data_IF_627933226402
#
_entry.id   IF_627933226402
#
_cell.length_a   1.000
_cell.length_b   1.000
_cell.length_c   1.000
_cell.angle_alpha   90.00
_cell.angle_beta   90.00
_cell.angle_gamma   90.00
#
_symmetry.space_group_name_H-M   'P 1'
#
loop_
_entity.id
_entity.type
_entity.pdbx_description
1 polymer ?
#
# COMPACT_ATOMS: atom_id res chain seq x y z
N UNK A 1 -4.77 6.80 8.06
CA UNK A 1 -3.18 6.21 7.56
C UNK A 1 -2.27 7.03 8.25
N UNK A 2 -1.15 6.27 8.29
CA UNK A 2 0.14 7.33 9.07
C UNK A 2 0.70 7.91 8.42
N UNK A 3 1.04 9.41 8.68
CA UNK A 3 1.64 10.37 7.67
C UNK A 3 2.30 9.64 6.23
N UNK A 4 3.35 8.96 6.79
CA UNK A 4 4.62 8.06 5.96
C UNK A 4 3.96 7.36 4.92
N UNK A 5 2.91 6.85 5.34
CA UNK A 5 2.39 6.22 4.08
C UNK A 5 1.60 6.62 2.65
N UNK A 6 1.87 6.57 2.28
CA UNK A 6 1.80 6.90 0.78
C UNK A 6 -0.17 6.95 0.30
N UNK A 7 -0.29 7.99 -0.26
CA UNK A 7 -2.13 8.16 -0.42
C UNK A 7 -2.09 6.86 -1.49
N UNK A 8 -1.34 7.19 -2.91
CA UNK A 8 -1.65 5.91 -4.02
C UNK A 8 -1.84 4.58 -3.38
N UNK A 9 -0.38 4.02 -2.98
CA UNK A 9 -0.57 2.71 -2.21
C UNK A 9 -1.89 2.26 -1.01
N UNK A 10 -2.08 3.35 -0.41
CA UNK A 10 -3.29 3.40 0.61
C UNK A 10 -4.61 3.11 -0.43
N UNK A 11 -4.50 3.60 -1.46
CA UNK A 11 -5.56 3.81 -1.97
C UNK A 11 -5.82 2.74 -2.73
N UNK A 12 -4.80 2.09 -3.57
CA UNK A 12 -4.53 0.86 -4.64
C UNK A 12 -4.82 -0.30 -3.84
N UNK A 13 -4.58 -0.35 -2.37
CA UNK A 13 -5.25 -1.34 -1.21
C UNK A 13 -6.67 -1.33 -1.68
N UNK A 14 -7.29 -0.36 -1.21
CA UNK A 14 -8.38 -0.08 -0.47
C UNK A 14 -9.61 -0.77 -1.79
N UNK A 15 -8.68 -0.26 -3.37
CA UNK A 15 -9.72 -0.62 -4.59
C UNK A 15 -9.36 -1.69 -4.90
N UNK A 16 -8.64 -2.51 -4.26
CA UNK A 16 -8.11 -4.14 -4.67
C UNK A 16 -9.23 -4.61 -3.77
N UNK A 17 -9.19 -4.19 -2.44
CA UNK A 17 -9.91 -5.12 -1.75
C UNK A 17 -11.78 -4.75 -1.92
N UNK A 18 -12.16 -3.42 -2.21
CA UNK A 18 -13.27 -3.39 -3.00
C UNK A 18 -13.84 -3.90 -4.25
N UNK A 19 -13.00 -4.24 -4.86
CA UNK A 19 -13.21 -5.10 -6.57
C UNK A 19 -13.33 -6.58 -6.10
N UNK A 20 -13.09 -7.15 -4.84
CA UNK A 20 -13.24 -8.25 -4.36
C UNK A 20 -12.01 -9.36 -4.78
N UNK A 21 -10.91 -8.49 -4.51
CA UNK A 21 -9.39 -8.77 -4.86
C UNK A 21 -8.60 -8.86 -3.53
N UNK A 22 -7.77 -9.47 -3.46
CA UNK A 22 -7.23 -9.91 -2.42
C UNK A 22 -5.87 -9.19 -2.32
N UNK A 23 -4.90 -8.73 -1.43
CA UNK A 23 -3.96 -8.17 -1.43
C UNK A 23 -2.45 -7.81 -0.48
N UNK A 24 -1.62 -8.20 -0.61
CA UNK A 24 -0.54 -7.94 0.28
C UNK A 24 -0.06 -6.50 0.06
N UNK A 25 0.29 -6.02 0.95
CA UNK A 25 1.11 -4.73 0.92
C UNK A 25 1.62 -3.91 2.72
N UNK A 26 2.93 -3.69 2.40
CA UNK A 26 3.10 -2.81 3.36
C UNK A 26 2.73 -1.55 3.80
N UNK A 27 2.16 -2.05 5.33
CA UNK A 27 1.36 -0.72 6.03
C UNK A 27 2.29 0.34 7.27
N UNK A 28 2.39 1.07 7.24
CA UNK A 28 2.67 1.69 7.93
C UNK A 28 2.13 2.27 8.90
N UNK A 29 1.55 2.36 10.19
CA UNK A 29 0.46 2.37 11.14
C UNK A 29 0.78 3.38 12.37
N UNK A 30 0.08 4.11 13.26
CA UNK A 30 0.27 4.91 13.93
C UNK A 30 -0.30 3.96 15.35
N UNK A 31 0.42 4.11 16.18
CA UNK A 31 -0.41 3.71 17.53
C UNK A 31 -1.19 4.45 18.52
N UNK A 32 -1.47 3.72 19.14
CA UNK A 32 -2.71 4.65 20.05
C UNK A 32 -1.09 5.98 20.91
N UNK A 33 -0.24 5.90 21.15
CA UNK A 33 0.83 6.77 22.03
C UNK A 33 1.54 7.37 21.20
N UNK A 34 1.24 7.31 19.76
CA UNK A 34 1.77 8.25 18.85
C UNK A 34 2.98 7.93 18.37
N UNK A 35 3.74 6.84 18.34
CA UNK A 35 4.54 5.89 17.58
C UNK A 35 3.86 5.85 16.73
N UNK A 36 4.87 4.73 15.74
CA UNK A 36 4.61 4.18 14.52
C UNK A 36 5.07 2.38 14.65
N UNK A 37 4.49 1.47 13.60
CA UNK A 37 4.73 0.38 13.30
C UNK A 37 4.50 0.05 12.03
N UNK A 38 5.13 -0.87 11.20
CA UNK A 38 5.27 -1.75 9.89
C UNK A 38 4.50 -2.77 9.92
N UNK A 39 3.66 -3.70 8.92
CA UNK A 39 3.15 -4.59 8.82
C UNK A 39 2.89 -4.82 7.44
N UNK A 40 3.71 -6.17 7.57
CA UNK A 40 2.98 -6.75 5.85
C UNK A 40 2.12 -7.13 6.31
N UNK A 41 0.88 -6.74 5.52
CA UNK A 41 -0.81 -6.80 5.97
C UNK A 41 -1.11 -7.75 4.40
N UNK A 42 -1.50 -8.59 4.88
CA UNK A 42 -2.65 -9.93 3.84
C UNK A 42 -4.09 -9.36 3.79
N UNK A 43 -4.59 -8.71 3.03
CA UNK A 43 -5.93 -8.36 2.86
C UNK A 43 -7.24 -8.82 2.09
N UNK A 44 -7.98 -9.86 2.85
CA UNK A 44 -9.01 -10.57 1.83
C UNK A 44 -10.14 -10.04 2.10
N UNK A 45 -11.29 -10.05 1.31
CA UNK A 45 -12.70 -9.68 1.44
C UNK A 45 -13.20 -11.30 1.79
N UNK A 46 -14.16 -10.64 3.01
CA UNK A 46 -14.99 -11.84 3.27
C UNK A 46 -16.48 -11.63 2.49
N UNK A 47 -16.87 -12.75 2.17
CA UNK A 47 -18.24 -12.70 0.73
C UNK A 47 -19.50 -14.00 1.75
N UNK A 48 -20.55 -13.37 1.47
CA UNK A 48 -21.15 -14.13 2.02
C UNK A 48 -21.86 -15.20 1.17
N UNK A 49 -23.34 -15.99 1.05
CA UNK A 49 -23.35 -17.32 0.13
C UNK A 49 -23.94 -16.73 -1.09
N UNK A 50 -23.92 -15.57 -0.78
CA UNK A 50 -24.48 -14.49 -2.55
C UNK A 50 -23.56 -14.14 -2.75
N UNK A 51 -22.50 -14.02 -2.39
CA UNK A 51 -20.69 -13.42 -2.97
C UNK A 51 -20.53 -11.82 -3.08
N UNK A 52 -21.48 -11.21 -1.95
CA UNK A 52 -21.62 -10.08 -2.06
C UNK A 52 -20.59 -9.57 -0.75
N UNK A 53 -20.02 -8.99 -1.13
CA UNK A 53 -19.01 -8.84 0.24
C UNK A 53 -19.39 -7.90 1.25
N UNK A 54 -18.82 -9.07 2.65
CA UNK A 54 -19.82 -7.85 4.15
C UNK A 54 -19.06 -7.53 4.78
N UNK A 55 -17.31 -7.47 4.59
CA UNK A 55 -16.01 -7.27 5.41
C UNK A 55 -15.11 -7.59 4.61
N UNK A 56 -13.92 -7.28 5.45
CA UNK A 56 -12.56 -7.69 5.13
C UNK A 56 -11.84 -7.84 6.06
N UNK A 57 -11.17 -9.67 5.69
CA UNK A 57 -10.42 -10.08 6.98
C UNK A 57 -8.33 -9.39 6.76
N UNK A 58 -8.22 -9.27 7.50
CA UNK A 58 -6.63 -8.69 7.76
C UNK A 58 -5.78 -9.31 8.82
N UNK A 59 -4.83 -10.01 7.89
CA UNK A 59 -3.54 -10.91 8.16
C UNK A 59 -2.22 -9.70 8.71
N UNK A 60 -1.36 -9.57 9.50
CA UNK A 60 -0.50 -8.97 9.92
C UNK A 60 0.83 -9.37 10.45
N UNK A 61 1.75 -9.82 9.73
CA UNK A 61 3.02 -9.78 10.17
C UNK A 61 3.59 -9.35 10.42
N UNK A 62 5.18 -9.22 10.92
CA UNK A 62 5.91 -8.42 11.13
C UNK A 62 6.96 -8.61 9.57
N UNK A 63 7.39 -7.14 9.52
CA UNK A 63 8.04 -7.20 7.71
C UNK A 63 9.17 -7.32 8.26
N UNK A 64 10.37 -8.41 7.05
CA UNK A 64 11.65 -8.23 7.05
C UNK A 64 12.41 -6.97 6.97
N UNK A 65 13.12 -7.02 8.38
CA UNK A 65 13.39 -4.95 8.11
C UNK A 65 14.30 -4.94 7.09
N UNK A 66 15.19 -5.55 7.00
CA UNK A 66 16.21 -5.60 5.56
C UNK A 66 15.36 -4.59 4.42
N UNK A 67 14.51 -5.57 4.09
CA UNK A 67 13.30 -4.98 2.96
C UNK A 67 12.83 -3.98 3.04
N UNK A 68 12.12 -3.73 4.24
CA UNK A 68 11.57 -2.06 4.29
C UNK A 68 12.61 -1.21 4.51
N UNK A 69 14.11 -1.25 5.43
CA UNK A 69 15.31 -0.28 5.28
C UNK A 69 15.56 -0.13 3.55
N UNK A 70 15.77 -1.15 2.46
CA UNK A 70 16.23 -0.97 1.18
C UNK A 70 15.19 -0.84 0.31
N UNK A 71 14.34 -1.11 0.36
CA UNK A 71 13.07 -1.27 -0.76
C UNK A 71 12.13 -0.11 -0.46
N UNK A 72 11.20 -0.65 0.61
CA UNK A 72 9.57 0.11 0.86
C UNK A 72 9.90 1.20 1.29
N UNK A 73 10.80 1.75 2.50
CA UNK A 73 10.83 3.17 2.75
C UNK A 73 11.25 3.88 1.85
N UNK A 74 12.46 3.41 0.74
CA UNK A 74 12.92 4.52 -0.13
C UNK A 74 11.86 4.72 -1.00
N UNK A 75 11.04 3.75 -0.99
CA UNK A 75 9.86 3.80 -2.57
C UNK A 75 8.51 4.95 -1.54
N UNK A 76 8.65 4.60 -0.76
CA UNK A 76 7.45 5.50 0.30
C UNK A 76 7.87 6.77 0.45
N UNK A 77 8.64 7.34 0.75
CA UNK A 77 9.67 8.35 0.65
C UNK A 77 9.45 8.86 -0.78
N UNK A 78 9.91 7.94 -2.14
CA UNK A 78 9.61 9.08 -2.93
C UNK A 78 8.34 8.97 -3.45
N UNK A 79 7.57 8.20 -3.27
CA UNK A 79 5.96 8.57 -3.74
C UNK A 79 5.29 9.96 -2.51
N UNK A 80 6.17 9.74 -1.42
CA UNK A 80 5.34 10.69 -0.19
C UNK A 80 6.03 12.14 -0.65
N UNK A 81 7.43 12.22 -1.81
CA UNK A 81 8.19 13.36 -2.35
C UNK A 81 7.32 13.82 -3.55
N UNK A 82 6.70 13.18 -4.26
CA UNK A 82 6.09 13.27 -5.08
C UNK A 82 4.58 13.92 -5.01
N UNK A 83 4.01 13.45 -4.21
CA UNK A 83 2.72 13.95 -3.13
C UNK A 83 2.82 15.33 -3.14
N UNK A 84 3.89 15.72 -2.27
CA UNK A 84 4.24 16.99 -1.88
C UNK A 84 4.51 18.02 -2.89
N UNK A 85 5.04 17.91 -3.91
CA UNK A 85 5.24 19.23 -5.54
C UNK A 85 3.57 19.22 -5.74
N UNK A 86 2.34 18.40 -5.62
CA UNK A 86 1.43 19.19 -5.98
C UNK A 86 0.36 20.16 -5.02
N UNK A 87 -0.53 20.94 -5.50
CA UNK A 87 -0.83 21.95 -4.16
C UNK A 87 -2.41 21.10 -4.21
N UNK A 88 -2.74 20.13 -4.07
CA UNK A 88 -3.45 19.30 -3.54
C UNK A 88 -3.03 18.08 -3.52
N UNK A 89 -4.06 17.69 -2.48
CA UNK A 89 -3.88 15.57 -2.25
C UNK A 89 -4.52 14.85 -3.10
N UNK A 90 -5.69 15.33 -3.93
CA UNK A 90 -5.87 14.41 -5.04
C UNK A 90 -4.90 14.64 -6.43
N UNK A 91 -4.57 15.67 -7.12
CA UNK A 91 -3.41 15.43 -8.29
C UNK A 91 -2.35 15.02 -7.27
N UNK A 92 -1.43 15.06 -5.95
CA UNK A 92 -0.21 14.57 -5.67
C UNK A 92 -0.30 12.73 -5.40
N UNK A 93 -2.11 12.08 -4.93
CA UNK A 93 -1.82 11.22 -5.21
C UNK A 93 -2.23 10.11 -6.57
N UNK A 94 -2.74 11.24 -7.45
CA UNK A 94 -2.18 10.49 -8.75
C UNK A 94 -0.94 11.07 -9.40
N UNK A 95 -0.34 11.80 -9.37
CA UNK A 95 0.96 11.92 -9.63
C UNK A 95 2.01 10.62 -8.69
N UNK A 96 1.90 10.75 -7.57
CA UNK A 96 2.67 9.45 -7.18
C UNK A 96 2.11 7.72 -7.64
N UNK A 97 0.83 8.15 -8.04
CA UNK A 97 0.31 6.58 -8.59
C UNK A 97 0.79 6.17 -9.92
N UNK A 98 0.88 7.15 -10.76
CA UNK A 98 1.46 7.34 -12.45
C UNK A 98 3.02 6.89 -11.86
N UNK A 99 3.70 7.66 -11.06
CA UNK A 99 5.13 7.20 -10.83
C UNK A 99 5.00 5.96 -9.87
N UNK A 100 4.51 4.89 -9.17
CA UNK A 100 4.57 3.86 -8.75
C UNK A 100 4.31 3.43 -10.11
N UNK A 101 3.26 3.51 -10.80
CA UNK A 101 3.12 2.25 -12.24
C UNK A 101 4.75 2.71 -13.11
N UNK A 102 4.82 3.80 -13.09
CA UNK A 102 6.26 3.80 -13.85
C UNK A 102 7.40 3.24 -13.11
N UNK A 103 7.59 3.03 -12.37
CA UNK A 103 8.71 2.03 -11.58
C UNK A 103 7.94 0.38 -11.85
N UNK A 104 7.07 -0.09 -11.41
CA UNK A 104 6.41 -1.11 -12.02
C UNK A 104 6.66 -1.91 -13.42
N UNK A 105 6.55 -0.83 -13.74
CA UNK A 105 6.67 -0.78 -15.77
C UNK A 105 8.11 -0.93 -15.73
N UNK A 106 9.06 -0.35 -15.56
CA UNK A 106 10.47 -0.45 -16.19
C UNK A 106 11.11 -1.92 -15.37
N UNK A 107 10.19 -2.87 -13.90
CA UNK A 107 10.75 -3.80 -13.76
C UNK A 107 9.68 -5.09 -14.14
N UNK A 108 8.41 -4.61 -15.23
CA UNK A 108 8.13 -5.91 -15.91
C UNK A 108 7.11 -6.58 -14.86
N UNK A 109 6.57 -6.03 -13.90
CA UNK A 109 6.06 -6.45 -12.92
C UNK A 109 4.67 -5.41 -12.62
N UNK A 110 3.88 -6.67 -11.82
CA UNK A 110 2.38 -5.63 -11.05
C UNK A 110 2.81 -5.51 -9.78
N UNK A 111 1.91 -4.75 -9.14
CA UNK A 111 2.26 -4.66 -7.25
C UNK A 111 2.28 -5.50 -6.79
N UNK A 112 1.34 -6.25 -6.90
CA UNK A 112 0.84 -7.78 -6.34
C UNK A 112 2.35 -8.78 -6.41
N UNK A 113 2.94 -8.91 -7.60
CA UNK A 113 3.74 -9.29 -8.17
C UNK A 113 5.26 -8.49 -7.42
N UNK A 114 5.59 -7.56 -7.62
CA UNK A 114 6.31 -6.92 -7.07
C UNK A 114 5.92 -6.90 -5.36
N UNK A 115 5.72 -7.01 -4.34
CA UNK A 115 5.33 -7.44 -2.81
C UNK A 115 5.77 -8.82 -2.94
N UNK A 116 5.50 -9.86 -3.72
CA UNK A 116 5.52 -11.08 -3.41
C UNK A 116 7.23 -11.74 -4.46
N UNK A 117 7.75 -10.73 -4.72
CA UNK A 117 9.48 -10.84 -5.04
C UNK A 117 9.95 -10.20 -3.82
N UNK A 118 9.75 -9.78 -3.30
CA UNK A 118 10.10 -9.01 -1.45
C UNK A 118 10.72 -9.97 -0.49
#
# INVERSE_FOLDING_TARGET
RHPEMPRCVFKLLWDHIQAGREIFAYVVNRSKNGDHYWVLAHVTPSKDTSGQIIGFHSNRRVPNRQILDTTIIPLYQSLLAEEAKHANSKDGMHASFDMLVGILKESNVEYDEFIARL
#
